data_IF_482308580569
#
_entry.id   IF_482308580569
#
_cell.length_a   1.000
_cell.length_b   1.000
_cell.length_c   1.000
_cell.angle_alpha   90.00
_cell.angle_beta   90.00
_cell.angle_gamma   90.00
#
_symmetry.space_group_name_H-M   'P 1'
#
loop_
_entity.id
_entity.type
_entity.pdbx_description
1 polymer ?
#
# COMPACT_ATOMS: atom_id res chain seq x y z
N UNK A 1 11.19 -23.44 6.13
CA UNK A 1 11.55 -22.49 5.06
C UNK A 1 10.50 -21.80 4.69
N UNK A 2 9.79 -20.80 4.46
CA UNK A 2 8.86 -20.28 4.59
C UNK A 2 8.40 -20.29 2.44
N UNK A 3 7.48 -20.84 2.08
CA UNK A 3 6.57 -21.09 0.98
C UNK A 3 6.19 -19.57 0.61
N UNK A 4 7.17 -19.00 -0.55
CA UNK A 4 6.99 -17.23 -0.90
C UNK A 4 5.43 -17.40 -1.69
N UNK A 5 5.37 -18.43 -2.94
CA UNK A 5 4.47 -18.68 -3.38
C UNK A 5 2.88 -18.37 -2.59
N UNK A 6 3.09 -18.88 -2.10
CA UNK A 6 1.96 -19.29 -1.13
C UNK A 6 1.59 -17.95 -0.02
N UNK A 7 2.68 -17.04 -0.29
CA UNK A 7 2.49 -15.50 0.37
C UNK A 7 1.32 -14.72 -0.56
N UNK A 8 1.41 -15.22 -1.81
CA UNK A 8 0.89 -14.02 -2.55
C UNK A 8 -0.83 -14.14 -3.03
N UNK A 9 -1.21 -15.50 -1.89
CA UNK A 9 -2.44 -15.48 -1.52
C UNK A 9 -2.98 -15.07 -0.04
N UNK A 10 -1.96 -14.94 0.59
CA UNK A 10 -2.27 -14.33 2.05
C UNK A 10 -2.28 -12.57 1.72
N UNK A 11 -1.69 -12.25 0.58
CA UNK A 11 -2.23 -10.44 0.09
C UNK A 11 -3.73 -10.34 0.31
N UNK A 12 -3.92 -9.69 1.13
CA UNK A 12 -5.64 -8.91 1.75
C UNK A 12 -5.99 -8.58 0.08
N UNK A 13 -5.68 -7.98 -0.52
CA UNK A 13 -6.22 -7.02 -1.35
C UNK A 13 -5.94 -7.95 -2.60
N UNK A 14 -7.13 -8.29 -3.66
CA UNK A 14 -7.01 -9.00 -4.81
C UNK A 14 -6.45 -8.50 -5.69
N UNK A 15 -6.39 -7.31 -5.80
CA UNK A 15 -5.67 -6.50 -7.40
C UNK A 15 -4.03 -6.52 -6.99
N UNK A 16 -4.21 -6.36 -5.73
CA UNK A 16 -2.27 -6.53 -5.51
C UNK A 16 -1.74 -7.66 -5.84
N UNK A 17 -2.47 -8.71 -5.33
CA UNK A 17 -1.96 -10.41 -5.67
C UNK A 17 -1.02 -10.39 -6.93
N UNK A 18 -1.22 -9.98 -8.07
CA UNK A 18 -0.65 -9.63 -9.33
C UNK A 18 0.84 -9.46 -9.57
N UNK A 19 1.06 -7.80 -8.86
CA UNK A 19 2.12 -6.99 -8.32
C UNK A 19 2.67 -8.20 -7.45
N UNK A 20 2.31 -8.86 -6.65
CA UNK A 20 3.23 -9.57 -5.47
C UNK A 20 3.92 -10.86 -6.78
N UNK A 21 2.97 -11.38 -7.12
CA UNK A 21 3.08 -12.49 -8.03
C UNK A 21 4.07 -12.12 -8.88
N UNK A 22 3.95 -10.93 -9.35
CA UNK A 22 5.54 -10.08 -10.24
C UNK A 22 6.79 -10.59 -9.82
N UNK A 23 6.43 -9.76 -8.50
CA UNK A 23 7.75 -9.57 -7.94
C UNK A 23 8.14 -11.08 -7.18
N UNK A 24 7.07 -12.00 -7.18
CA UNK A 24 7.93 -13.25 -7.08
C UNK A 24 8.80 -14.33 -8.25
N UNK A 25 8.28 -13.73 -9.35
CA UNK A 25 8.74 -14.08 -10.74
C UNK A 25 9.76 -13.73 -10.90
N UNK A 26 10.51 -12.19 -10.74
CA UNK A 26 11.36 -11.36 -10.92
C UNK A 26 12.47 -12.36 -10.10
N UNK A 27 12.37 -12.58 -8.65
CA UNK A 27 12.99 -13.30 -7.85
C UNK A 27 13.39 -14.54 -8.16
N UNK A 28 12.82 -15.12 -8.64
CA UNK A 28 12.62 -16.70 -8.71
C UNK A 28 13.49 -17.07 -10.08
N UNK A 29 13.32 -16.20 -11.14
CA UNK A 29 14.30 -16.11 -12.48
C UNK A 29 15.40 -15.13 -12.10
N UNK A 30 15.81 -15.24 -10.89
CA UNK A 30 17.12 -14.54 -10.65
C UNK A 30 17.87 -12.76 -10.91
N UNK A 31 16.30 -12.30 -11.28
CA UNK A 31 16.51 -11.01 -11.68
C UNK A 31 16.53 -9.45 -10.04
N UNK A 32 17.13 -9.24 -9.43
CA UNK A 32 17.01 -8.57 -7.94
C UNK A 32 16.72 -7.64 -8.04
N UNK A 33 17.21 -6.70 -9.25
CA UNK A 33 16.57 -5.63 -9.23
C UNK A 33 15.11 -5.08 -9.52
N UNK A 34 14.87 -6.07 -10.72
CA UNK A 34 13.43 -5.70 -10.56
C UNK A 34 12.43 -6.60 -9.44
N UNK A 35 12.85 -7.64 -9.21
CA UNK A 35 12.48 -8.90 -7.85
C UNK A 35 11.97 -7.00 -6.88
N UNK A 36 13.34 -6.18 -6.43
CA UNK A 36 13.08 -5.10 -5.28
C UNK A 36 12.12 -3.71 -5.79
N UNK A 37 12.30 -3.24 -7.21
CA UNK A 37 11.18 -2.23 -8.20
C UNK A 37 9.75 -3.02 -7.62
N UNK A 38 9.82 -4.17 -7.93
CA UNK A 38 8.46 -4.85 -7.83
C UNK A 38 7.56 -4.90 -6.95
N UNK A 39 8.70 -5.51 -5.88
CA UNK A 39 8.28 -5.39 -4.29
C UNK A 39 7.72 -3.97 -3.57
N UNK A 40 8.25 -2.71 -4.09
CA UNK A 40 8.32 -1.67 -3.72
C UNK A 40 6.58 -0.95 -4.26
N UNK A 41 6.89 -1.65 -6.02
CA UNK A 41 5.44 -1.05 -5.98
C UNK A 41 4.02 -1.80 -5.66
N UNK A 42 4.09 -3.05 -5.42
CA UNK A 42 3.39 -3.71 -4.72
C UNK A 42 2.59 -3.61 -3.30
N UNK A 43 3.33 -2.99 -2.63
CA UNK A 43 3.92 -2.67 -0.98
C UNK A 43 3.39 -1.15 -1.19
N UNK A 44 3.38 -0.23 -1.87
CA UNK A 44 2.81 0.82 -2.29
C UNK A 44 1.34 0.67 -3.08
N UNK A 45 1.08 -0.16 -3.58
CA UNK A 45 -0.17 -0.36 -3.92
C UNK A 45 -0.99 -0.79 -2.67
N UNK A 46 -0.65 -1.94 -2.26
CA UNK A 46 -1.61 -2.40 -0.97
C UNK A 46 -1.89 -1.28 0.34
N UNK A 47 -0.44 -0.73 0.73
CA UNK A 47 -0.95 0.34 1.48
C UNK A 47 -1.82 1.97 0.80
N UNK A 48 -1.97 2.05 0.13
CA UNK A 48 -3.07 2.78 -1.36
C UNK A 48 -4.30 1.99 -1.10
N UNK A 49 -4.46 0.81 -0.85
CA UNK A 49 -5.57 0.34 -1.11
C UNK A 49 -5.90 0.37 0.66
N UNK A 50 -5.24 0.51 1.28
CA UNK A 50 -5.67 0.05 3.26
C UNK A 50 -6.26 1.74 3.49
N UNK A 51 -5.50 2.67 2.69
CA UNK A 51 -5.98 3.83 3.20
C UNK A 51 -7.14 4.10 2.89
N UNK A 52 -7.89 3.68 1.78
CA UNK A 52 -8.87 3.71 1.18
C UNK A 52 -9.74 3.37 1.62
N UNK A 53 -9.18 1.76 2.35
CA UNK A 53 -10.93 1.17 2.97
C UNK A 53 -10.94 1.81 4.35
N UNK A 54 -9.73 1.93 5.00
CA UNK A 54 -9.45 3.06 6.11
C UNK A 54 -10.29 4.29 6.35
N UNK A 55 -10.31 4.79 5.03
CA UNK A 55 -11.08 5.90 5.12
C UNK A 55 -12.71 5.59 4.98
N UNK A 56 -13.39 4.81 3.72
CA UNK A 56 -14.69 4.01 3.92
C UNK A 56 -15.22 3.93 5.54
N UNK A 57 -14.22 3.40 6.30
CA UNK A 57 -14.54 2.72 7.51
C UNK A 57 -14.43 3.80 8.40
N UNK A 58 -14.14 5.24 8.23
CA UNK A 58 -14.66 6.26 8.57
C UNK A 58 -13.07 7.26 9.50
N UNK A 59 -11.76 6.52 9.09
CA UNK A 59 -10.74 7.26 9.43
C UNK A 59 -10.41 8.61 8.78
N UNK A 60 -10.24 9.50 9.49
CA UNK A 60 -10.74 10.75 9.27
C UNK A 60 -8.41 10.78 8.56
N UNK A 61 -7.96 10.53 9.04
CA UNK A 61 -6.12 11.09 8.62
C UNK A 61 -6.13 10.15 7.58
N UNK A 62 -6.51 8.68 7.01
CA UNK A 62 -6.69 8.20 6.10
C UNK A 62 -7.71 8.81 4.99
N UNK A 63 -8.82 9.34 5.90
CA UNK A 63 -9.81 10.61 4.36
C UNK A 63 -9.06 11.76 3.96
N UNK A 64 -8.17 12.00 4.56
CA UNK A 64 -7.03 13.26 3.97
C UNK A 64 -5.86 12.77 3.01
N UNK A 65 -5.00 11.81 3.51
CA UNK A 65 -4.65 11.17 2.71
C UNK A 65 -5.10 10.69 1.58
N UNK A 66 -6.71 9.90 1.26
CA UNK A 66 -7.12 9.80 0.01
C UNK A 66 -7.63 11.20 -0.68
N UNK A 67 -7.68 12.11 -0.20
CA UNK A 67 -8.12 13.26 -0.97
C UNK A 67 -7.20 13.79 -1.64
N UNK A 68 -5.75 14.09 -1.30
CA UNK A 68 -4.39 14.34 -1.75
C UNK A 68 -3.91 13.05 -3.01
N UNK A 69 -4.64 12.35 -2.91
CA UNK A 69 -4.20 10.94 -3.50
C UNK A 69 -5.08 11.24 -4.83
N UNK A 70 -6.40 11.61 -4.62
CA UNK A 70 -7.37 11.39 -5.68
C UNK A 70 -7.60 12.54 -6.96
N UNK A 71 -6.97 14.25 -5.64
CA UNK A 71 -6.52 15.42 -6.04
C UNK A 71 -5.50 15.21 -7.23
N UNK A 72 -4.27 14.13 -6.80
CA UNK A 72 -3.23 14.37 -7.66
C UNK A 72 -3.19 13.47 -9.15
N UNK A 73 -4.15 12.74 -8.92
CA UNK A 73 -4.98 11.55 -9.62
C UNK A 73 -5.67 12.29 -10.85
N UNK A 74 -6.37 13.30 -10.53
CA UNK A 74 -7.10 13.80 -11.32
C UNK A 74 -6.94 15.47 -12.34
N UNK A 75 -5.19 15.08 -11.86
CA UNK A 75 -5.01 15.90 -12.93
C UNK A 75 -2.72 15.61 -13.28
N UNK A 76 -2.65 15.90 -14.53
CA UNK A 76 -1.14 14.99 -14.61
C UNK A 76 0.31 16.30 -14.87
N UNK A 77 0.06 17.20 -13.88
CA UNK A 77 1.08 18.17 -14.07
C UNK A 77 2.41 17.80 -13.18
N UNK A 78 2.77 19.07 -13.49
CA UNK A 78 4.13 18.59 -12.39
C UNK A 78 4.16 18.57 -10.91
N UNK A 79 2.97 19.17 -10.16
CA UNK A 79 2.69 19.32 -8.96
C UNK A 79 1.54 18.17 -8.75
N UNK A 80 1.05 17.43 -9.39
CA UNK A 80 0.48 16.10 -9.08
C UNK A 80 1.77 15.09 -8.95
N UNK A 81 2.75 15.02 -9.67
CA UNK A 81 4.00 14.52 -9.96
C UNK A 81 4.76 14.66 -8.46
N UNK A 82 4.83 15.57 -8.11
CA UNK A 82 5.60 15.86 -6.52
C UNK A 82 4.69 15.35 -5.62
N UNK A 83 3.73 15.77 -5.88
CA UNK A 83 2.03 15.63 -4.70
C UNK A 83 2.62 13.95 -4.50
N UNK A 84 2.04 13.15 -5.59
CA UNK A 84 2.65 11.58 -5.24
C UNK A 84 3.71 11.37 -4.73
N UNK A 85 4.58 12.05 -5.51
CA UNK A 85 6.67 11.30 -4.70
C UNK A 85 5.87 11.58 -3.17
N UNK A 86 5.82 12.79 -2.83
CA UNK A 86 5.40 13.19 -0.98
C UNK A 86 4.26 12.08 -0.74
N UNK A 87 3.32 11.46 -1.53
CA UNK A 87 2.60 11.07 -0.99
C UNK A 87 3.45 9.65 -0.44
N UNK A 88 4.07 8.88 -1.54
CA UNK A 88 5.07 7.73 -1.86
C UNK A 88 6.22 7.82 -0.51
N UNK A 89 6.43 9.08 -0.32
CA UNK A 89 7.94 8.66 0.77
C UNK A 89 7.07 8.72 1.91
N UNK A 90 5.89 8.95 2.06
CA UNK A 90 5.04 9.45 3.78
C UNK A 90 4.58 7.96 3.51
N UNK A 91 4.21 7.04 2.85
CA UNK A 91 3.20 5.84 3.23
C UNK A 91 3.84 5.17 4.16
N UNK A 92 4.80 4.27 4.63
CA UNK A 92 5.19 3.48 5.18
C UNK A 92 5.22 4.43 6.97
N UNK A 93 5.76 5.69 7.05
CA UNK A 93 4.97 6.31 8.03
C UNK A 93 3.42 6.28 8.47
N UNK A 94 2.81 6.67 7.63
CA UNK A 94 1.17 6.59 7.27
C UNK A 94 0.60 5.60 7.88
N UNK A 95 1.09 4.08 7.42
CA UNK A 95 1.00 2.73 7.77
C UNK A 95 1.01 2.45 9.37
N UNK A 96 2.13 2.79 9.75
CA UNK A 96 2.72 3.11 10.91
C UNK A 96 1.87 3.68 11.93
N UNK A 97 1.49 4.66 11.75
CA UNK A 97 0.68 6.17 12.53
C UNK A 97 -0.97 5.54 12.26
N UNK A 98 -1.20 4.63 11.43
CA UNK A 98 -2.94 3.75 11.52
C UNK A 98 -2.54 2.50 11.96
N UNK A 99 -1.67 1.98 12.46
CA UNK A 99 -1.70 0.61 12.69
C UNK A 99 -2.20 0.49 14.17
N UNK A 100 -1.74 1.70 15.18
CA UNK A 100 -2.87 1.93 16.35
C UNK A 100 -4.36 1.83 16.62
N UNK A 101 -5.10 2.35 15.16
CA UNK A 101 -6.44 2.61 15.34
C UNK A 101 -6.31 0.86 14.89
N UNK A 102 -5.76 0.66 13.63
CA UNK A 102 -6.88 -0.22 12.92
C UNK A 102 -6.29 -2.03 13.84
N UNK A 103 -5.05 -1.73 14.43
CA UNK A 103 -5.28 -2.55 15.21
C UNK A 103 -6.57 -2.55 16.95
N UNK A 104 -6.97 -1.65 17.02
CA UNK A 104 -7.77 -1.27 18.25
C UNK A 104 -9.09 -1.47 17.28
N UNK A 105 -9.27 -1.60 16.73
CA UNK A 105 -11.02 -1.43 15.59
C UNK A 105 -10.82 -3.05 15.42
N UNK A 106 -10.46 -3.66 15.02
CA UNK A 106 -10.56 -5.30 14.61
C UNK A 106 -10.47 -6.16 15.57
N UNK A 107 -9.42 -5.79 16.55
CA UNK A 107 -9.72 -6.41 18.06
C UNK A 107 -10.74 -6.19 19.00
N UNK A 108 -11.27 -4.83 19.23
CA UNK A 108 -12.09 -4.59 19.97
C UNK A 108 -11.34 -3.80 21.37
N UNK A 109 -10.22 -3.51 21.35
CA UNK A 109 -9.80 -3.06 22.66
C UNK A 109 -10.38 -1.30 23.12
N UNK A 110 -10.69 -1.67 24.18
CA UNK A 110 -11.12 -0.75 24.83
C UNK A 110 -10.04 1.02 24.38
N UNK A 111 -10.77 2.17 25.22
CA UNK A 111 -10.34 3.28 25.10
C UNK A 111 -9.34 3.59 26.33
#
# INVERSE_FOLDING_TARGET
MLNLEERITRVWHQEVRPLVADAYRCHSTGTPRAAIVATWTAVCADIVHKLYQLAEDGDGTAAEVVKRIERARSTADAEAVKTMQQVEGKLLQNALDLEPGYVRRVHGCPE
#
